data_IF_274492099690
#
_entry.id   IF_274492099690
#
_cell.length_a   1.000
_cell.length_b   1.000
_cell.length_c   1.000
_cell.angle_alpha   90.00
_cell.angle_beta   90.00
_cell.angle_gamma   90.00
#
_symmetry.space_group_name_H-M   'P 1'
#
loop_
_entity.id
_entity.type
_entity.pdbx_description
1 polymer ?
#
# COMPACT_ATOMS: atom_id res chain seq x y z
N UNK A 1 17.64 13.62 -22.97
CA UNK A 1 17.69 12.12 -22.72
C UNK A 1 17.09 11.91 -21.59
N UNK A 2 17.10 13.07 -20.06
CA UNK A 2 16.82 13.03 -19.17
C UNK A 2 15.52 13.41 -19.34
N UNK A 3 14.57 13.99 -19.62
CA UNK A 3 12.94 14.76 -19.69
C UNK A 3 12.47 13.62 -20.10
N UNK A 4 13.12 12.45 -21.00
CA UNK A 4 11.95 11.86 -21.60
C UNK A 4 12.49 10.50 -20.82
N UNK A 5 13.68 10.18 -19.89
CA UNK A 5 13.68 8.92 -18.89
C UNK A 5 12.37 9.55 -17.98
N UNK A 6 12.54 11.10 -17.00
CA UNK A 6 11.60 11.43 -16.49
C UNK A 6 10.11 10.89 -16.47
N UNK A 7 9.67 11.82 -17.86
CA UNK A 7 8.21 11.14 -18.24
C UNK A 7 7.79 9.86 -18.34
N UNK A 8 8.89 9.25 -18.73
CA UNK A 8 8.78 7.60 -18.85
C UNK A 8 8.52 6.98 -17.55
N UNK A 9 9.37 7.05 -16.57
CA UNK A 9 9.14 6.76 -14.87
C UNK A 9 7.64 7.63 -14.66
N UNK A 10 7.01 8.78 -14.77
CA UNK A 10 6.04 8.93 -14.70
C UNK A 10 4.59 8.31 -15.04
N UNK A 11 5.04 8.04 -16.13
CA UNK A 11 3.81 7.36 -17.07
C UNK A 11 3.75 5.67 -16.50
N UNK A 12 5.01 4.99 -16.65
CA UNK A 12 4.88 3.69 -16.37
C UNK A 12 4.87 3.55 -15.41
N UNK A 13 5.15 3.95 -13.94
CA UNK A 13 5.34 3.48 -12.77
C UNK A 13 3.70 3.88 -12.40
N UNK A 14 3.09 2.27 -12.12
CA UNK A 14 1.73 2.56 -11.58
C UNK A 14 1.62 3.44 -9.92
N UNK A 15 0.66 4.01 -9.91
CA UNK A 15 0.58 4.66 -8.21
C UNK A 15 0.59 3.72 -7.09
N UNK A 16 -0.14 2.56 -7.55
CA UNK A 16 -0.07 1.97 -6.35
C UNK A 16 0.72 0.16 -7.06
N UNK A 17 1.76 -0.26 -6.65
CA UNK A 17 2.80 -1.39 -6.75
C UNK A 17 2.34 -2.45 -6.27
N UNK A 18 2.51 -3.80 -6.72
CA UNK A 18 1.87 -5.28 -6.04
C UNK A 18 3.28 -5.37 -5.31
N UNK A 19 3.46 -5.55 -3.55
CA UNK A 19 4.94 -6.33 -3.67
C UNK A 19 4.55 -7.72 -3.10
N UNK A 20 6.13 -8.19 -3.60
CA UNK A 20 6.05 -9.63 -3.72
C UNK A 20 7.46 -9.98 -3.12
N UNK A 21 7.49 -10.90 -2.51
CA UNK A 21 8.79 -11.21 -1.88
C UNK A 21 10.45 -11.23 -2.62
N UNK A 22 10.24 -11.77 -4.30
CA UNK A 22 11.12 -10.93 -5.00
C UNK A 22 11.65 -9.69 -5.13
N UNK A 23 10.63 -9.01 -4.77
CA UNK A 23 10.61 -7.04 -5.37
C UNK A 23 10.88 -6.42 -3.83
N UNK A 24 10.22 -7.00 -2.62
CA UNK A 24 10.75 -6.53 -1.53
C UNK A 24 12.05 -5.85 -0.95
N UNK A 25 13.24 -6.35 -1.23
CA UNK A 25 14.48 -6.16 -1.18
C UNK A 25 14.44 -4.85 -1.99
N UNK A 26 14.15 -4.42 -3.23
CA UNK A 26 13.99 -3.73 -4.09
C UNK A 26 13.37 -2.33 -3.72
N UNK A 27 11.70 -2.93 -3.44
CA UNK A 27 11.25 -1.31 -3.07
C UNK A 27 11.62 -1.00 -1.19
N UNK A 28 12.20 -2.17 -0.92
CA UNK A 28 13.00 -1.26 0.70
C UNK A 28 14.03 -0.31 0.63
N UNK A 29 14.90 -0.78 -0.40
CA UNK A 29 16.04 0.01 -0.60
C UNK A 29 16.04 1.75 -1.25
N UNK A 30 13.89 1.59 -1.47
CA UNK A 30 14.11 2.85 -2.16
C UNK A 30 13.92 3.71 -0.83
N UNK A 31 13.81 3.58 0.34
CA UNK A 31 13.88 4.24 1.53
C UNK A 31 12.46 5.17 2.12
N UNK A 32 11.53 5.10 1.47
CA UNK A 32 10.12 5.45 1.48
C UNK A 32 9.95 4.07 2.47
N UNK A 33 8.74 4.79 3.43
CA UNK A 33 7.76 3.80 4.36
C UNK A 33 6.43 3.18 3.17
N UNK A 34 6.10 2.19 3.64
CA UNK A 34 5.12 1.79 2.96
C UNK A 34 3.38 1.97 3.61
N UNK A 35 3.23 2.19 2.69
CA UNK A 35 1.28 2.04 2.65
C UNK A 35 0.63 0.61 2.34
N UNK A 36 0.41 0.01 3.03
CA UNK A 36 0.17 -1.40 2.37
C UNK A 36 -1.31 -1.81 2.85
N UNK A 37 -1.84 -2.49 1.15
CA UNK A 37 -3.73 -3.01 1.62
C UNK A 37 -2.99 -4.80 1.29
N UNK A 38 -3.10 -5.40 2.43
CA UNK A 38 -3.18 -6.59 2.74
C UNK A 38 -4.86 -7.22 1.98
N UNK A 39 -4.90 -7.92 1.22
CA UNK A 39 -6.26 -8.30 0.49
C UNK A 39 -6.18 -9.47 0.37
N UNK A 40 -7.10 -10.27 0.20
CA UNK A 40 -7.35 -11.79 -1.01
C UNK A 40 -7.54 -11.59 -2.49
N UNK A 41 -6.25 -12.62 -2.78
CA UNK A 41 -5.82 -12.20 -4.26
C UNK A 41 -6.85 -12.46 -4.90
N UNK A 42 -8.27 -12.81 -5.30
CA UNK A 42 -9.56 -12.98 -5.58
C UNK A 42 -10.47 -11.24 -5.17
N UNK A 43 -9.91 -10.55 -4.51
CA UNK A 43 -10.53 -9.06 -4.07
C UNK A 43 -10.32 -8.20 -4.96
N UNK A 44 -10.51 -7.85 -5.64
CA UNK A 44 -9.84 -6.89 -7.02
C UNK A 44 -11.00 -5.77 -6.73
N UNK A 45 -11.54 -5.54 -5.85
CA UNK A 45 -12.91 -4.44 -5.64
C UNK A 45 -11.85 -3.21 -4.38
N UNK A 46 -11.35 -4.35 -3.32
CA UNK A 46 -10.08 -3.57 -2.30
C UNK A 46 -9.08 -2.94 -2.89
N UNK A 47 -8.43 -3.53 -3.76
CA UNK A 47 -7.76 -2.84 -4.59
C UNK A 47 -8.07 -1.19 -5.36
N UNK A 48 -8.87 -1.89 -5.94
CA UNK A 48 -9.85 -0.69 -6.59
C UNK A 48 -10.43 0.45 -5.93
N UNK A 49 -10.75 0.37 -4.54
CA UNK A 49 -11.20 1.31 -3.75
C UNK A 49 -10.22 2.29 -2.87
N UNK A 50 -9.03 1.20 -2.85
CA UNK A 50 -7.69 1.84 -2.19
C UNK A 50 -7.11 2.61 -3.10
N UNK A 51 -7.01 2.07 -4.18
CA UNK A 51 -6.34 3.25 -5.49
C UNK A 51 -6.86 4.32 -5.29
N UNK A 52 -8.48 4.29 -5.47
CA UNK A 52 -9.27 5.12 -5.84
C UNK A 52 -9.02 6.26 -4.55
N UNK A 53 -8.54 6.07 -3.63
CA UNK A 53 -8.71 6.93 -2.34
C UNK A 53 -7.09 7.29 -2.43
N UNK A 54 -6.59 6.66 -2.77
CA UNK A 54 -5.06 7.43 -2.53
C UNK A 54 -4.94 8.30 -3.94
N UNK A 55 -5.13 8.08 -5.23
CA UNK A 55 -5.29 9.19 -6.45
C UNK A 55 -6.20 10.25 -5.52
N UNK A 56 -7.70 10.24 -4.94
CA UNK A 56 -8.13 11.46 -4.47
C UNK A 56 -7.58 12.38 -3.02
N UNK A 57 -6.73 11.33 -2.35
CA UNK A 57 -6.29 12.46 -0.67
C UNK A 57 -4.84 12.15 -0.87
N UNK A 58 -4.18 11.13 -1.36
CA UNK A 58 -3.06 11.04 -1.12
C UNK A 58 -1.94 11.14 -2.49
N UNK A 59 -2.32 11.81 -3.29
CA UNK A 59 -1.64 12.24 -4.45
C UNK A 59 -0.30 12.90 -4.51
N UNK A 60 -0.47 13.81 -3.64
CA UNK A 60 0.67 14.63 -2.56
C UNK A 60 1.68 13.91 -2.02
N UNK A 61 1.59 12.78 -1.54
CA UNK A 61 2.58 11.89 -0.75
C UNK A 61 3.18 10.74 -1.68
N UNK A 62 3.07 11.00 -2.84
CA UNK A 62 3.41 10.16 -4.04
C UNK A 62 5.23 10.33 -3.90
N UNK A 63 5.71 10.79 -3.10
CA UNK A 63 6.74 11.31 -3.10
C UNK A 63 7.41 10.60 -1.73
N UNK A 64 6.38 10.76 -0.60
CA UNK A 64 7.01 10.10 0.64
C UNK A 64 6.57 8.81 1.27
N UNK A 65 6.28 8.32 0.48
CA UNK A 65 5.28 7.31 0.50
C UNK A 65 5.33 6.02 -0.29
N UNK A 66 5.49 4.74 -0.34
CA UNK A 66 5.44 3.67 -1.05
C UNK A 66 3.93 3.06 -1.15
N UNK A 67 2.76 3.50 -2.12
CA UNK A 67 1.71 3.11 -1.86
C UNK A 67 1.61 0.94 -2.35
N UNK A 68 1.39 0.25 -1.88
CA UNK A 68 1.57 -1.09 -2.05
C UNK A 68 0.56 -1.95 -1.82
N UNK A 69 0.08 -3.06 -2.26
CA UNK A 69 -0.96 -4.08 -1.87
C UNK A 69 -0.39 -5.29 -2.14
N UNK A 70 -0.59 -5.91 -1.46
CA UNK A 70 0.32 -7.66 -0.58
C UNK A 70 -0.75 -8.48 -0.88
N UNK A 71 -0.54 -10.03 -1.72
CA UNK A 71 -1.73 -10.91 -1.58
C UNK A 71 -1.59 -10.92 -0.02
N UNK A 72 -2.38 -11.40 1.21
CA UNK A 72 -2.44 -11.40 2.24
C UNK A 72 -2.26 -12.95 2.81
N UNK A 73 -2.95 -13.74 1.77
CA UNK A 73 -2.83 -15.12 1.83
C UNK A 73 -0.85 -15.65 1.99
N UNK A 74 -0.21 -15.20 1.04
CA UNK A 74 1.54 -15.03 1.19
C UNK A 74 2.24 -14.71 2.35
N UNK A 75 1.55 -13.12 2.44
CA UNK A 75 1.56 -12.46 3.90
C UNK A 75 1.54 -12.67 5.16
N UNK A 76 0.87 -14.08 4.81
CA UNK A 76 0.70 -14.72 6.53
C UNK A 76 1.55 -14.60 7.73
N UNK A 77 2.55 -14.59 7.19
CA UNK A 77 3.82 -14.17 8.85
C UNK A 77 3.90 -13.27 8.92
N UNK A 78 4.02 -11.67 7.70
CA UNK A 78 3.79 -10.39 8.45
C UNK A 78 2.31 -10.19 8.99
N UNK A 79 1.49 -10.49 8.53
CA UNK A 79 0.18 -10.32 9.21
C UNK A 79 0.35 -10.83 10.46
N UNK A 80 0.84 -12.38 10.91
CA UNK A 80 0.50 -12.57 12.17
C UNK A 80 1.18 -11.81 13.30
N UNK A 81 2.33 -10.86 13.02
CA UNK A 81 3.09 -10.39 13.98
C UNK A 81 2.00 -8.75 13.78
N UNK A 82 1.10 -8.34 13.22
CA UNK A 82 -0.28 -7.68 13.26
C UNK A 82 -0.99 -7.90 14.56
N UNK A 83 -0.93 -9.69 14.63
CA UNK A 83 -2.37 -10.09 15.38
C UNK A 83 -3.70 -10.30 14.54
N UNK A 84 -3.18 -10.52 13.17
CA UNK A 84 -4.32 -10.46 12.44
C UNK A 84 -3.67 -12.26 11.46
N UNK A 85 -4.81 -12.67 10.97
CA UNK A 85 -4.69 -13.70 10.03
C UNK A 85 -5.71 -13.01 9.13
N UNK A 86 -5.62 -14.24 7.55
CA UNK A 86 -6.05 -13.78 6.46
C UNK A 86 -7.68 -13.47 6.43
N UNK A 87 -8.80 -14.40 7.40
CA UNK A 87 -9.80 -14.39 7.60
C UNK A 87 -10.36 -12.38 8.26
N UNK A 88 -8.96 -11.07 8.92
CA UNK A 88 -9.45 -10.20 8.88
C UNK A 88 -9.62 -9.21 7.77
N UNK A 89 -8.79 -10.15 6.38
CA UNK A 89 -8.64 -9.04 4.86
C UNK A 89 -10.07 -8.71 4.93
N UNK A 90 -9.54 -6.96 4.00
CA UNK A 90 -8.56 -6.58 3.70
C UNK A 90 -8.15 -5.98 4.84
N UNK A 91 -7.02 -5.48 5.01
CA UNK A 91 -6.31 -4.30 6.02
C UNK A 91 -5.14 -3.70 5.36
N UNK A 92 -5.50 -2.60 6.10
CA UNK A 92 -4.67 -1.26 5.40
C UNK A 92 -3.69 -1.55 6.59
N UNK A 93 -2.56 -1.28 6.39
CA UNK A 93 -0.83 -1.00 7.62
C UNK A 93 -0.22 -0.31 7.08
N UNK A 94 0.76 0.55 7.37
CA UNK A 94 1.68 1.46 7.57
C UNK A 94 3.28 0.51 8.10
N UNK A 95 3.93 0.28 7.41
CA UNK A 95 5.01 -0.03 7.87
C UNK A 95 6.59 1.20 7.85
N UNK A 96 6.77 1.26 9.16
CA UNK A 96 8.10 2.49 8.96
C UNK A 96 9.52 2.10 9.02
N UNK A 97 9.25 0.43 7.99
CA UNK A 97 10.94 0.06 8.68
C UNK A 97 11.36 -0.27 10.10
N UNK A 98 10.45 0.23 11.11
CA UNK A 98 10.82 0.18 12.70
C UNK A 98 9.66 -0.08 13.28
N UNK A 99 8.24 0.25 12.87
CA UNK A 99 7.03 -0.41 13.33
C UNK A 99 6.12 -0.38 12.42
N UNK A 100 5.12 -1.12 12.33
CA UNK A 100 3.94 -1.40 11.35
C UNK A 100 2.87 -0.88 12.47
N UNK A 101 2.11 -0.10 11.67
CA UNK A 101 1.12 0.43 12.35
C UNK A 101 0.06 -0.04 11.56
N UNK A 102 -1.38 -0.55 12.29
CA UNK A 102 -2.56 -1.16 11.61
C UNK A 102 -3.44 0.13 11.49
N UNK A 103 -4.08 -0.09 10.27
CA UNK A 103 -4.95 0.98 10.34
C UNK A 103 -6.55 0.62 10.98
N UNK A 104 -7.43 1.35 11.91
CA UNK A 104 -7.97 0.77 12.81
C UNK A 104 -9.46 -0.28 12.54
N UNK A 105 -9.87 0.13 11.24
CA UNK A 105 -10.80 0.02 10.26
C UNK A 105 -10.93 -0.19 8.83
N UNK A 106 -10.78 -0.53 8.00
CA UNK A 106 -10.31 -0.50 6.58
C UNK A 106 -11.89 0.10 5.78
N UNK A 107 -13.06 -0.03 6.51
CA UNK A 107 -14.20 0.93 5.43
C UNK A 107 -13.72 2.63 6.04
N UNK A 108 -13.14 2.65 7.37
CA UNK A 108 -13.01 4.17 7.87
C UNK A 108 -12.13 5.34 6.28
N UNK A 109 -11.33 4.53 5.40
CA UNK A 109 -10.87 5.25 4.54
C UNK A 109 -11.33 5.67 3.45
N UNK A 110 -13.02 5.44 3.59
CA UNK A 110 -13.92 6.51 3.03
C UNK A 110 -14.47 7.58 4.02
N UNK A 111 -14.30 7.34 5.07
CA UNK A 111 -14.69 8.52 5.78
C UNK A 111 -14.09 10.25 5.75
N UNK A 112 -14.82 10.90 5.48
CA UNK A 112 -14.45 12.59 5.01
C UNK A 112 -13.94 12.94 6.68
N UNK A 113 -12.87 13.63 6.28
CA UNK A 113 -12.31 14.51 6.86
C UNK A 113 -13.06 15.20 7.64
N UNK A 114 -13.71 14.29 8.83
CA UNK A 114 -15.00 15.27 10.45
C UNK A 114 -13.67 15.29 11.52
N UNK A 115 -12.54 15.30 11.45
CA UNK A 115 -11.38 15.77 12.28
C UNK A 115 -10.65 17.06 11.95
N UNK A 116 -11.75 17.89 12.86
CA UNK A 116 -11.48 19.22 13.63
C UNK A 116 -12.06 19.22 14.59
#
# INVERSE_FOLDING_TARGET
>A
YDEFSIWAVDKCTPLVRSITFENAEELTEEGLPFLILFHDPEDNNSIKDFTDVIQKHLLSEKQNVNFLTADGVKFAHPLHHLGKSKEDLPLIAIDSFRHMYLFPKYEDMHARENFI
#
